data_IF_620612818939
#
_entry.id   IF_620612818939
#
_cell.length_a   1.000
_cell.length_b   1.000
_cell.length_c   1.000
_cell.angle_alpha   90.00
_cell.angle_beta   90.00
_cell.angle_gamma   90.00
#
_symmetry.space_group_name_H-M   'P 1'
#
loop_
_entity.id
_entity.type
_entity.pdbx_description
1 polymer ?
#
# COMPACT_ATOMS: atom_id res chain seq x y z
N UNK A 1 41.19 11.41 -6.51
CA UNK A 1 41.88 11.26 -4.87
C UNK A 1 40.63 10.73 -4.29
N UNK A 2 40.74 9.19 -3.73
CA UNK A 2 39.92 8.75 -2.47
C UNK A 2 39.96 9.13 -1.27
N UNK A 3 39.58 9.38 -0.49
CA UNK A 3 39.72 10.16 1.09
C UNK A 3 39.23 8.62 1.62
N UNK A 4 40.65 8.18 2.30
CA UNK A 4 40.33 6.67 3.22
C UNK A 4 39.88 7.77 4.03
N UNK A 5 38.36 7.54 4.50
CA UNK A 5 37.64 7.74 5.48
C UNK A 5 37.64 7.12 6.97
N UNK A 6 38.30 5.85 6.71
CA UNK A 6 38.45 4.99 7.82
C UNK A 6 39.31 5.19 9.34
N UNK A 7 40.21 6.48 8.81
CA UNK A 7 41.16 6.90 10.03
C UNK A 7 40.71 7.88 11.37
N UNK A 8 39.18 8.09 10.79
CA UNK A 8 38.66 8.85 12.10
C UNK A 8 36.84 8.10 12.62
N UNK A 9 36.75 7.15 12.37
CA UNK A 9 35.84 6.06 12.17
C UNK A 9 35.69 6.10 13.75
N UNK A 10 35.62 7.26 15.18
CA UNK A 10 34.93 6.27 16.19
C UNK A 10 33.33 5.40 16.22
N UNK A 11 33.80 4.18 16.46
CA UNK A 11 32.54 3.12 16.24
C UNK A 11 31.27 3.32 17.62
N UNK A 12 31.96 3.88 18.76
CA UNK A 12 31.05 4.09 19.60
C UNK A 12 30.18 5.17 19.12
N UNK A 13 30.37 6.31 18.62
CA UNK A 13 29.78 7.33 18.16
C UNK A 13 29.13 6.91 16.63
N UNK A 14 29.58 6.33 16.14
CA UNK A 14 28.89 5.30 15.14
C UNK A 14 27.71 4.66 15.02
N UNK A 15 28.08 3.26 15.95
CA UNK A 15 26.59 2.67 16.78
C UNK A 15 25.95 3.83 17.10
N UNK A 16 26.10 4.68 17.97
CA UNK A 16 25.29 5.60 18.62
C UNK A 16 24.41 5.97 17.90
N UNK A 17 24.70 6.93 16.67
CA UNK A 17 23.95 7.47 15.42
C UNK A 17 22.70 6.66 15.20
N UNK A 18 23.59 5.02 14.71
CA UNK A 18 22.42 3.92 14.10
C UNK A 18 21.82 4.07 14.32
N UNK A 19 21.69 3.82 15.99
CA UNK A 19 21.03 3.27 17.08
C UNK A 19 19.52 4.42 17.40
N UNK A 20 20.27 5.31 17.46
CA UNK A 20 19.36 6.68 17.25
C UNK A 20 18.37 6.63 16.59
N UNK A 21 18.54 6.50 15.24
CA UNK A 21 17.80 6.55 13.60
C UNK A 21 17.12 5.16 13.94
N UNK A 22 17.57 4.11 14.49
CA UNK A 22 16.40 2.73 13.89
C UNK A 22 15.79 3.08 14.78
N UNK A 23 15.81 3.58 16.40
CA UNK A 23 14.75 3.57 17.54
C UNK A 23 13.71 4.75 17.01
N UNK A 24 14.55 6.16 16.15
CA UNK A 24 13.64 6.87 15.96
C UNK A 24 12.50 6.48 14.67
N UNK A 25 13.10 5.52 13.61
CA UNK A 25 12.15 4.40 12.82
C UNK A 25 11.33 3.66 13.55
N UNK A 26 11.18 2.73 14.51
CA UNK A 26 10.36 2.05 15.21
C UNK A 26 8.84 2.70 15.65
N UNK A 27 9.07 3.92 16.13
CA UNK A 27 7.33 4.51 16.54
C UNK A 27 6.88 4.73 15.24
N UNK A 28 7.04 5.14 14.12
CA UNK A 28 6.46 5.23 12.79
C UNK A 28 5.76 3.96 12.66
N UNK A 29 6.92 2.72 12.03
CA UNK A 29 6.64 1.69 12.21
C UNK A 29 5.61 1.23 12.53
N UNK A 30 5.85 1.30 13.81
CA UNK A 30 4.45 0.92 14.89
C UNK A 30 2.75 1.56 14.68
N UNK A 31 3.13 2.66 14.43
CA UNK A 31 1.70 3.78 13.67
C UNK A 31 1.15 2.87 12.66
N UNK A 32 2.47 2.72 11.64
CA UNK A 32 2.16 2.37 10.03
C UNK A 32 0.98 0.96 10.16
N UNK A 33 1.54 -0.34 11.42
CA UNK A 33 1.22 -1.03 11.52
C UNK A 33 -0.02 -0.94 12.05
N UNK A 34 -0.42 -0.36 13.30
CA UNK A 34 -1.74 -0.16 13.74
C UNK A 34 -2.63 0.21 12.84
N UNK A 35 -2.60 1.33 12.18
CA UNK A 35 -3.23 1.85 11.01
C UNK A 35 -3.80 0.26 9.93
N UNK A 36 -2.44 0.21 9.58
CA UNK A 36 -3.26 -1.43 8.77
C UNK A 36 -4.14 -2.46 9.66
N UNK A 37 -3.47 -2.59 10.71
CA UNK A 37 -4.70 -3.77 11.42
C UNK A 37 -5.84 -3.12 12.09
N UNK A 38 -6.46 -1.67 11.61
CA UNK A 38 -7.69 -0.99 12.46
C UNK A 38 -7.96 -0.98 10.63
N UNK A 39 -7.26 -1.18 9.77
CA UNK A 39 -8.62 -0.93 8.34
C UNK A 39 -8.94 -2.48 7.77
N UNK A 40 -10.09 -2.63 8.39
CA UNK A 40 -10.83 -3.90 7.87
C UNK A 40 -11.23 -4.01 6.73
N UNK A 41 -10.85 -4.93 5.71
CA UNK A 41 -11.01 -5.50 4.26
C UNK A 41 -11.78 -6.82 3.60
N UNK A 42 -12.93 -6.22 3.38
CA UNK A 42 -13.55 -7.58 2.87
C UNK A 42 -12.87 -7.82 1.69
N UNK A 43 -13.42 -9.40 1.88
CA UNK A 43 -12.65 -10.63 0.99
C UNK A 43 -13.24 -9.89 -0.70
N UNK A 44 -14.07 -9.15 -1.42
CA UNK A 44 -13.78 -9.19 -2.19
C UNK A 44 -13.22 -7.53 -2.55
N UNK A 45 -13.17 -6.68 -1.87
CA UNK A 45 -11.74 -5.53 -2.07
C UNK A 45 -10.25 -6.14 -1.88
N UNK A 46 -10.34 -7.04 -1.11
CA UNK A 46 -8.52 -8.07 -0.78
C UNK A 46 -8.73 -8.65 -2.27
N UNK A 47 -9.29 -9.14 -2.77
CA UNK A 47 -9.44 -10.14 -4.25
C UNK A 47 -8.80 -8.57 -5.18
N UNK A 48 -9.47 -7.36 -5.23
CA UNK A 48 -9.53 -6.16 -5.99
C UNK A 48 -8.04 -5.80 -5.69
N UNK A 49 -7.64 -5.66 -4.57
CA UNK A 49 -6.14 -5.23 -4.51
C UNK A 49 -5.19 -5.92 -4.72
N UNK A 50 -5.07 -7.62 -5.02
CA UNK A 50 -4.37 -8.44 -5.00
C UNK A 50 -4.13 -8.52 -6.82
N UNK A 51 -5.61 -8.98 -6.99
CA UNK A 51 -5.74 -8.75 -8.96
C UNK A 51 -5.02 -7.09 -9.49
N UNK A 52 -5.32 -6.20 -8.78
CA UNK A 52 -4.88 -4.89 -9.24
C UNK A 52 -3.66 -4.43 -9.30
N UNK A 53 -3.21 -5.38 -8.16
CA UNK A 53 -1.20 -4.86 -7.67
C UNK A 53 -0.55 -5.35 -9.10
N UNK A 54 -1.06 -6.67 -9.69
CA UNK A 54 -0.59 -7.74 -11.12
C UNK A 54 -0.36 -7.06 -11.83
N UNK A 55 -2.08 -6.82 -12.50
CA UNK A 55 -2.88 -6.77 -13.72
C UNK A 55 -2.69 -5.06 -14.04
N UNK A 56 -3.13 -4.71 -13.17
CA UNK A 56 -2.95 -2.57 -13.43
C UNK A 56 -1.55 -2.56 -13.46
N UNK A 57 -0.60 -3.33 -12.67
CA UNK A 57 0.83 -3.24 -12.64
C UNK A 57 0.92 -1.82 -11.85
N UNK A 58 0.35 -1.68 -10.61
CA UNK A 58 0.51 -0.80 -9.61
C UNK A 58 2.06 -1.39 -8.70
N UNK A 59 2.21 -2.73 -8.77
CA UNK A 59 3.78 -2.76 -8.36
C UNK A 59 4.38 -3.06 -9.48
N UNK A 60 5.48 -2.84 -10.15
CA UNK A 60 6.05 -2.66 -11.29
C UNK A 60 7.04 -4.34 -10.79
N UNK A 61 7.43 -5.26 -11.91
CA UNK A 61 8.30 -6.29 -11.46
C UNK A 61 8.20 -7.16 -11.30
N UNK A 62 7.12 -7.90 -10.43
CA UNK A 62 6.40 -8.72 -9.78
C UNK A 62 5.83 -9.58 -10.65
N UNK A 63 6.29 -11.21 -10.67
CA UNK A 63 5.86 -11.97 -11.72
C UNK A 63 4.74 -12.20 -11.61
N UNK A 64 4.14 -12.59 -13.06
CA UNK A 64 2.55 -13.02 -12.57
C UNK A 64 2.14 -14.37 -11.95
N UNK A 65 3.05 -15.27 -11.94
CA UNK A 65 2.41 -16.44 -10.78
C UNK A 65 2.79 -16.51 -9.71
N UNK A 66 3.25 -15.12 -9.18
CA UNK A 66 2.99 -14.94 -7.62
C UNK A 66 1.69 -14.36 -7.19
N UNK A 67 1.02 -14.22 -8.22
CA UNK A 67 -1.19 -14.04 -7.78
C UNK A 67 -1.34 -15.55 -7.32
N UNK A 68 -1.04 -16.63 -7.35
CA UNK A 68 -1.70 -17.26 -6.59
C UNK A 68 -0.98 -17.64 -5.97
N UNK A 69 0.09 -17.59 -5.22
CA UNK A 69 1.06 -17.39 -3.99
C UNK A 69 0.36 -16.78 -3.28
N UNK A 70 0.03 -15.62 -3.31
CA UNK A 70 -0.28 -14.17 -2.75
C UNK A 70 -1.56 -14.79 -2.36
N UNK A 71 -2.38 -14.87 -3.39
CA UNK A 71 -3.55 -15.39 -2.95
C UNK A 71 -3.97 -16.13 -1.95
N UNK A 72 -3.44 -17.91 -1.93
CA UNK A 72 -3.30 -18.64 -0.81
C UNK A 72 -2.78 -18.07 0.21
N UNK A 73 -2.14 -17.45 0.41
CA UNK A 73 -1.06 -16.74 1.40
C UNK A 73 -2.13 -15.92 2.25
N UNK A 74 -2.84 -15.49 1.77
CA UNK A 74 -4.31 -14.14 2.44
C UNK A 74 -4.85 -15.21 2.60
N UNK A 75 -6.22 -16.00 2.07
CA UNK A 75 -6.94 -17.00 2.40
C UNK A 75 -6.67 -18.13 2.79
N UNK A 76 -5.64 -18.45 3.09
CA UNK A 76 -5.00 -20.04 4.15
C UNK A 76 -4.04 -19.50 4.64
N UNK A 77 -3.88 -18.47 5.13
CA UNK A 77 -2.65 -18.27 5.65
C UNK A 77 -1.87 -19.48 6.53
N UNK A 78 -0.78 -19.38 6.70
CA UNK A 78 -0.17 -20.50 7.86
C UNK A 78 -0.17 -20.46 9.01
N UNK A 79 0.09 -18.73 9.18
CA UNK A 79 0.01 -17.67 10.64
C UNK A 79 -1.71 -17.79 11.07
N UNK A 80 -1.90 -18.28 12.15
CA UNK A 80 -3.38 -17.16 12.80
C UNK A 80 -3.03 -15.37 13.08
N UNK A 81 -2.03 -15.12 13.40
CA UNK A 81 -2.36 -13.87 13.11
C UNK A 81 -1.87 -13.40 11.88
N UNK A 82 -2.10 -13.89 10.46
CA UNK A 82 -2.75 -13.42 9.50
C UNK A 82 -4.20 -13.93 9.29
N UNK A 83 -4.69 -14.51 9.84
CA UNK A 83 -6.19 -14.44 9.47
C UNK A 83 -7.26 -13.54 9.49
N UNK A 84 -7.41 -13.35 8.01
CA UNK A 84 -8.37 -12.48 7.02
C UNK A 84 -8.91 -11.66 7.79
N UNK A 85 -8.89 -10.47 7.28
CA UNK A 85 -9.65 -9.26 7.71
C UNK A 85 -9.29 -7.51 7.83
N UNK A 86 -7.42 -7.54 7.58
CA UNK A 86 -7.72 -6.70 7.37
C UNK A 86 -5.74 -6.22 6.63
N UNK A 87 -5.56 -4.47 6.10
CA UNK A 87 -5.06 -4.33 5.34
C UNK A 87 -3.68 -4.89 5.87
N UNK A 88 -3.07 -5.61 7.27
CA UNK A 88 -1.80 -5.62 7.71
C UNK A 88 -1.81 -7.36 7.43
N UNK A 89 -2.90 -8.24 7.58
CA UNK A 89 -2.89 -9.73 7.00
C UNK A 89 -2.17 -9.75 4.96
N UNK A 90 -3.15 -8.70 4.33
CA UNK A 90 -2.38 -8.87 3.23
C UNK A 90 -0.97 -7.92 2.54
N UNK A 91 -0.68 -7.10 3.62
CA UNK A 91 0.77 -6.77 3.81
C UNK A 91 1.66 -8.16 3.70
N UNK A 92 1.22 -8.97 5.26
CA UNK A 92 1.92 -10.33 5.56
C UNK A 92 2.12 -11.02 4.36
N UNK A 93 0.87 -11.33 3.64
CA UNK A 93 0.43 -12.48 2.75
C UNK A 93 1.48 -12.15 1.50
N UNK A 94 1.70 -10.80 0.69
CA UNK A 94 2.24 -10.42 -0.54
C UNK A 94 4.09 -10.68 -0.10
N UNK A 95 4.50 -10.20 1.47
CA UNK A 95 5.84 -10.12 1.77
C UNK A 95 6.34 -12.01 1.76
N UNK A 96 5.29 -12.70 2.32
CA UNK A 96 5.48 -14.08 2.56
C UNK A 96 5.57 -14.55 1.08
N UNK A 97 4.78 -14.22 0.11
CA UNK A 97 5.22 -14.76 -1.19
C UNK A 97 6.64 -14.53 -1.80
N UNK A 98 7.13 -13.13 -1.63
CA UNK A 98 8.08 -13.00 -1.95
C UNK A 98 9.45 -13.31 -1.83
N UNK A 99 9.52 -14.72 -0.81
CA UNK A 99 10.09 -15.18 -0.49
C UNK A 99 10.72 -16.01 -1.48
N UNK A 100 9.63 -16.29 -2.46
CA UNK A 100 10.00 -17.07 -3.74
C UNK A 100 10.78 -16.33 -5.19
N UNK A 101 11.40 -14.95 -4.73
CA UNK A 101 12.16 -14.82 -5.19
C UNK A 101 13.49 -14.17 -5.41
N UNK A 102 14.47 -13.69 -6.40
CA UNK A 102 15.81 -13.56 -5.54
C UNK A 102 16.35 -12.50 -4.84
N UNK A 103 16.88 -12.40 -3.89
CA UNK A 103 16.95 -11.60 -2.67
C UNK A 103 17.21 -9.89 -3.14
N UNK A 104 17.53 -9.66 -4.40
CA UNK A 104 17.77 -8.32 -4.68
C UNK A 104 16.34 -8.01 -5.19
N UNK A 105 15.68 -8.63 -6.22
CA UNK A 105 14.15 -8.62 -6.86
C UNK A 105 13.18 -8.45 -5.39
N UNK A 106 13.88 -9.27 -4.54
CA UNK A 106 12.50 -9.49 -3.22
C UNK A 106 12.76 -7.91 -2.48
N UNK A 107 14.32 -6.99 -2.49
CA UNK A 107 14.46 -5.73 -2.02
C UNK A 107 13.45 -4.68 -2.81
N UNK A 108 13.53 -4.87 -4.07
CA UNK A 108 13.09 -3.54 -4.67
C UNK A 108 11.69 -3.88 -5.00
N UNK A 109 11.17 -4.96 -5.08
CA UNK A 109 9.48 -5.28 -5.09
C UNK A 109 8.85 -4.63 -3.73
N UNK A 110 9.49 -5.13 -2.31
CA UNK A 110 9.30 -5.61 -0.88
C UNK A 110 9.33 -3.38 -0.81
N UNK A 111 10.39 -2.66 -1.16
CA UNK A 111 10.19 -1.27 -1.53
C UNK A 111 8.79 -0.62 -1.82
N UNK A 112 8.20 -1.10 -3.08
CA UNK A 112 7.34 -0.81 -3.73
C UNK A 112 6.21 -1.18 -3.27
N UNK A 113 6.01 -2.27 -3.04
CA UNK A 113 4.66 -2.95 -1.61
C UNK A 113 4.50 -1.83 -0.56
N UNK A 114 5.61 -1.57 0.29
CA UNK A 114 5.35 -0.57 1.22
C UNK A 114 4.63 0.76 0.71
N UNK A 115 5.18 1.42 -0.93
CA UNK A 115 4.79 2.63 -1.62
C UNK A 115 3.19 2.37 -1.88
N UNK A 116 2.97 1.52 -2.33
CA UNK A 116 1.31 0.70 -2.59
C UNK A 116 0.61 0.64 -1.71
N UNK A 117 1.04 0.08 -0.42
CA UNK A 117 -0.14 0.32 1.20
C UNK A 117 0.17 1.24 1.74
N UNK A 118 0.83 2.26 0.89
CA UNK A 118 0.76 3.59 1.72
C UNK A 118 -0.17 4.16 1.25
N UNK A 119 -0.24 4.24 -0.32
CA UNK A 119 -1.15 4.80 -0.89
C UNK A 119 -2.76 4.26 -0.46
N UNK A 120 -2.73 3.02 -0.44
CA UNK A 120 -4.12 2.02 -0.12
C UNK A 120 -4.64 2.52 1.06
N UNK A 121 -3.60 2.76 2.46
CA UNK A 121 -3.64 3.65 3.62
C UNK A 121 -4.67 4.94 3.36
N UNK A 122 -3.93 6.03 3.09
CA UNK A 122 -4.06 7.43 2.21
C UNK A 122 -5.21 7.18 1.29
N UNK A 123 -5.97 6.77 1.00
CA UNK A 123 -6.59 6.85 -0.58
C UNK A 123 -8.10 6.81 0.05
N UNK A 124 -8.69 6.81 1.24
CA UNK A 124 -10.16 7.14 1.26
C UNK A 124 -10.73 7.76 1.80
N UNK A 125 -10.41 9.38 1.75
CA UNK A 125 -10.71 10.21 1.56
C UNK A 125 -11.74 10.94 0.37
N UNK A 126 -11.90 10.00 -0.74
CA UNK A 126 -12.87 9.81 -2.14
C UNK A 126 -13.45 9.66 -2.89
N UNK A 127 -14.61 9.01 -2.91
CA UNK A 127 -15.61 8.80 -3.54
C UNK A 127 -16.07 7.29 -3.86
N UNK A 128 -17.03 6.64 -2.78
CA UNK A 128 -18.66 6.05 -3.32
C UNK A 128 -19.29 6.56 -2.28
N UNK A 129 -19.77 7.92 -2.25
CA UNK A 129 -21.09 8.35 -2.23
C UNK A 129 -22.13 8.84 -3.68
N UNK A 130 -22.82 7.98 -3.67
CA UNK A 130 -24.23 7.89 -4.74
C UNK A 130 -24.41 9.85 -4.61
N UNK A 131 -25.01 10.22 -6.34
CA UNK A 131 -25.93 10.89 -6.42
C UNK A 131 -26.62 10.39 -8.02
N UNK A 132 -27.29 9.61 -7.83
CA UNK A 132 -27.99 8.98 -8.76
C UNK A 132 -29.33 10.28 -8.43
N UNK A 133 -29.42 11.45 -9.05
CA UNK A 133 -30.74 12.23 -8.56
C UNK A 133 -31.12 13.02 -9.43
N UNK A 134 -31.80 13.00 -11.03
CA UNK A 134 -32.45 13.88 -11.44
C UNK A 134 -31.53 14.89 -12.33
N UNK A 135 -30.87 14.38 -13.51
CA UNK A 135 -31.02 15.30 -14.31
C UNK A 135 -32.31 15.49 -16.12
N UNK A 136 -33.09 15.92 -15.47
CA UNK A 136 -34.66 15.97 -15.91
C UNK A 136 -34.55 17.71 -16.38
N UNK A 137 -33.93 17.33 -17.68
CA UNK A 137 -34.53 18.71 -18.68
C UNK A 137 -35.59 19.70 -18.61
N UNK A 138 -35.66 20.37 -17.77
CA UNK A 138 -36.84 21.80 -18.54
C UNK A 138 -35.98 22.92 -19.05
N UNK A 139 -36.62 23.36 -19.96
CA UNK A 139 -35.96 24.37 -20.89
C UNK A 139 -36.56 25.81 -20.30
N UNK A 140 -36.20 26.65 -19.41
CA UNK A 140 -36.76 27.86 -19.41
C UNK A 140 -36.86 29.06 -20.65
N UNK A 141 -38.41 29.10 -21.04
CA UNK A 141 -38.86 29.94 -22.33
C UNK A 141 -37.94 30.94 -22.03
N UNK A 142 -37.21 31.96 -22.79
CA UNK A 142 -37.22 33.02 -23.55
C UNK A 142 -38.57 34.00 -23.54
N UNK A 143 -38.42 35.22 -22.72
CA UNK A 143 -39.32 35.92 -22.76
C UNK A 143 -39.21 37.14 -24.10
N UNK A 144 -39.76 37.15 -25.06
CA UNK A 144 -40.32 38.01 -25.99
C UNK A 144 -41.33 38.71 -25.55
N UNK A 145 -41.38 39.95 -26.11
CA UNK A 145 -42.20 41.15 -25.31
C UNK A 145 -41.73 42.47 -25.36
N UNK A 146 -41.62 43.18 -26.72
CA UNK A 146 -42.65 43.95 -27.57
C UNK A 146 -42.95 45.45 -26.51
N UNK A 147 -42.47 46.10 -27.47
CA UNK A 147 -43.20 47.54 -28.19
C UNK A 147 -42.94 48.41 -26.84
N UNK A 148 -42.07 49.68 -26.76
CA UNK A 148 -42.69 51.16 -27.34
C UNK A 148 -41.46 52.01 -28.00
#
# INVERSE_FOLDING_TARGET
MSQKHSKSLNLSDSISIAVDRIHRSFEPLKADVNEMKERKLNENHAKLLIYGAFIEGRIRGIPKHLVRVVHENYFEPEYPEFQTGNLWSLSNAFTSSFKELRPMKQFEITARLGSFMKAVCGNDTGASSSQAGAGLGYLTPKPAGATA
#
